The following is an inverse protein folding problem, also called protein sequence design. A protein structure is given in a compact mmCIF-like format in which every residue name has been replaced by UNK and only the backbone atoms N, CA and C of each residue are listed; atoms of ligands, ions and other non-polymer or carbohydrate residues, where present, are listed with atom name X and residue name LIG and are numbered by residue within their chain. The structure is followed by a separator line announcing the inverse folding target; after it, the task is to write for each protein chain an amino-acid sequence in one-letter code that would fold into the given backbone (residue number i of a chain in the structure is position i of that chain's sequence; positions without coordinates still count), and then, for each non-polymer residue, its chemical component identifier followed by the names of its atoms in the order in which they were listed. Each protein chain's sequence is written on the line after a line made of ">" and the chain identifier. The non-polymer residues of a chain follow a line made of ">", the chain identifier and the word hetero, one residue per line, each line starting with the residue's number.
data_IF_185668576477
#
_entry.id   IF_185668576477
#
_cell.length_a   1.000
_cell.length_b   1.000
_cell.length_c   1.000
_cell.angle_alpha   90.00
_cell.angle_beta   90.00
_cell.angle_gamma   90.00
#
_symmetry.space_group_name_H-M   'P 1'
#
loop_
_entity.id
_entity.type
_entity.pdbx_description
1 polymer ?
#
# COMPACT_ATOMS: atom_id res chain seq x y z
N UNK A 1 -17.24 20.25 -2.78
CA UNK A 1 -16.98 18.79 -3.02
C UNK A 1 -15.59 18.09 -2.47
N UNK A 2 -14.25 19.21 -2.47
CA UNK A 2 -13.64 19.11 -2.03
C UNK A 2 -13.17 18.38 -0.88
N UNK A 3 -14.05 18.77 0.42
CA UNK A 3 -13.86 18.34 1.52
C UNK A 3 -13.65 16.75 1.85
N UNK A 4 -14.75 16.33 1.01
CA UNK A 4 -15.15 14.86 0.82
C UNK A 4 -13.60 13.65 0.56
N UNK A 5 -12.83 14.60 -0.47
CA UNK A 5 -11.86 13.84 -1.42
C UNK A 5 -10.54 13.56 -0.22
N UNK A 6 -10.33 14.06 0.62
CA UNK A 6 -9.24 14.45 1.78
C UNK A 6 -9.88 13.05 3.00
N UNK A 7 -10.34 12.91 3.22
CA UNK A 7 -11.38 11.99 3.57
C UNK A 7 -11.25 10.74 3.91
N UNK A 8 -11.44 10.01 2.17
CA UNK A 8 -10.84 8.88 1.55
C UNK A 8 -9.98 7.85 2.52
N UNK A 9 -8.54 8.31 2.72
CA UNK A 9 -7.30 7.97 3.48
C UNK A 9 -7.58 7.52 4.62
N UNK A 10 -8.41 8.56 4.95
CA UNK A 10 -8.47 8.28 6.64
C UNK A 10 -9.96 7.12 6.76
N UNK A 11 -11.07 7.26 5.95
CA UNK A 11 -11.87 6.13 6.15
C UNK A 11 -11.22 4.58 5.93
N UNK A 12 -10.31 4.71 4.70
CA UNK A 12 -9.71 3.37 4.34
C UNK A 12 -8.45 3.03 5.78
N UNK A 13 -8.14 3.92 6.69
CA UNK A 13 -7.54 3.39 7.67
C UNK A 13 -8.16 3.17 8.52
N UNK A 14 -9.27 3.55 8.76
CA UNK A 14 -10.41 3.43 9.84
C UNK A 14 -10.81 2.18 9.45
N UNK A 15 -10.88 2.00 8.31
CA UNK A 15 -11.76 0.31 8.12
C UNK A 15 -10.61 -0.56 8.01
N UNK A 16 -9.57 -0.77 7.82
CA UNK A 16 -8.65 -1.22 8.08
C UNK A 16 -8.29 -1.78 9.71
N UNK A 17 -8.11 -0.89 10.63
CA UNK A 17 -8.28 -0.78 12.14
C UNK A 17 -9.82 -1.50 12.66
N UNK A 18 -10.69 -1.41 11.99
CA UNK A 18 -12.34 -1.58 12.30
C UNK A 18 -12.11 -3.55 11.75
N UNK A 19 -12.14 -3.49 10.72
CA UNK A 19 -11.69 -5.44 10.11
C UNK A 19 -10.88 -6.02 11.00
N UNK A 20 -9.53 -5.73 11.31
CA UNK A 20 -8.57 -6.29 12.18
C UNK A 20 -8.64 -6.32 13.84
N UNK A 21 -9.58 -5.14 14.39
CA UNK A 21 -9.52 -5.48 15.25
C UNK A 21 -9.95 -6.57 15.99
N UNK A 22 -11.02 -7.63 15.61
CA UNK A 22 -11.25 -8.99 16.34
C UNK A 22 -9.95 -9.81 16.29
N UNK A 23 -9.20 -9.66 16.00
CA UNK A 23 -8.17 -10.84 15.44
C UNK A 23 -6.97 -10.06 16.13
N UNK A 24 -7.00 -8.78 16.52
CA UNK A 24 -5.44 -8.75 17.45
C UNK A 24 -6.34 -8.56 19.07
N UNK A 25 -7.64 -8.61 19.18
CA UNK A 25 -8.27 -8.84 20.40
C UNK A 25 -8.14 -10.52 20.97
N UNK A 26 -8.36 -11.47 19.57
CA UNK A 26 -8.10 -12.80 19.58
C UNK A 26 -7.01 -13.54 19.21
N UNK A 27 -6.04 -12.63 20.12
CA UNK A 27 -4.48 -13.16 19.69
C UNK A 27 -4.03 -14.49 19.76
N UNK A 28 -5.00 -15.31 21.26
CA UNK A 28 -4.83 -16.60 21.08
C UNK A 28 -5.06 -17.50 19.86
N UNK A 29 -5.81 -17.32 18.73
CA UNK A 29 -5.95 -17.89 17.84
C UNK A 29 -4.56 -18.38 16.86
N UNK A 30 -4.12 -17.51 16.89
CA UNK A 30 -2.58 -16.86 16.24
C UNK A 30 -1.19 -16.85 16.79
N UNK A 31 -0.90 -17.35 18.08
CA UNK A 31 0.08 -17.64 18.73
C UNK A 31 1.04 -18.32 18.22
N UNK A 32 2.65 -17.41 17.66
CA UNK A 32 3.66 -17.83 16.61
C UNK A 32 5.04 -17.80 17.61
N UNK A 33 5.70 -18.13 17.43
CA UNK A 33 7.28 -18.19 18.00
C UNK A 33 7.52 -16.70 17.50
N UNK A 34 7.98 -16.21 16.56
CA UNK A 34 8.27 -14.77 16.31
C UNK A 34 7.51 -13.66 16.86
N UNK A 35 6.24 -13.77 17.24
CA UNK A 35 5.43 -13.32 17.91
C UNK A 35 6.15 -12.96 19.22
N UNK A 36 6.54 -13.85 19.86
CA UNK A 36 6.89 -14.25 21.29
C UNK A 36 8.34 -13.74 21.37
N UNK A 37 9.18 -13.58 20.25
CA UNK A 37 10.49 -13.18 20.33
C UNK A 37 10.80 -11.64 20.68
N UNK A 38 9.87 -11.07 19.19
CA UNK A 38 9.30 -9.78 19.16
C UNK A 38 8.77 -9.34 20.55
N UNK A 39 7.69 -9.78 21.26
CA UNK A 39 7.30 -9.94 22.59
C UNK A 39 8.33 -9.08 23.59
N UNK A 40 9.13 -10.48 23.65
CA UNK A 40 10.51 -10.30 24.79
C UNK A 40 11.30 -9.32 24.10
N UNK A 41 11.82 -9.16 23.24
CA UNK A 41 12.42 -8.32 22.88
C UNK A 41 12.35 -6.45 23.00
N UNK A 42 11.23 -6.32 22.70
CA UNK A 42 10.22 -5.03 23.40
C UNK A 42 10.45 -5.04 24.39
N UNK A 43 9.68 -6.18 25.64
CA UNK A 43 9.97 -6.27 27.09
C UNK A 43 11.17 -5.54 27.55
N UNK A 44 12.46 -5.84 27.21
CA UNK A 44 14.01 -6.41 27.43
C UNK A 44 14.02 -5.06 27.26
N UNK A 45 13.71 -4.41 25.99
CA UNK A 45 13.93 -2.90 25.75
C UNK A 45 13.70 -2.07 26.75
N UNK A 46 11.95 -2.26 27.20
CA UNK A 46 11.10 -1.51 27.62
C UNK A 46 11.99 -1.43 29.44
N UNK A 47 12.22 -2.64 29.84
CA UNK A 47 12.09 -2.61 31.48
C UNK A 47 13.67 -3.42 31.64
N UNK A 48 14.78 -4.00 31.02
CA UNK A 48 15.96 -4.09 31.19
C UNK A 48 16.69 -2.84 30.78
N UNK A 49 16.49 -2.41 29.61
CA UNK A 49 16.90 -1.10 29.22
C UNK A 49 18.10 -1.60 27.59
N UNK A 50 17.73 -2.58 26.70
CA UNK A 50 18.16 -3.46 26.17
C UNK A 50 18.25 -2.50 24.50
N UNK A 51 19.40 -2.20 23.78
CA UNK A 51 19.34 -1.27 22.97
C UNK A 51 20.24 -2.46 21.63
N UNK A 52 19.02 -3.65 21.15
CA UNK A 52 19.19 -4.59 19.88
C UNK A 52 19.04 -3.28 19.14
N UNK A 53 20.46 -3.44 17.89
CA UNK A 53 20.07 -2.72 16.79
C UNK A 53 19.91 -3.25 15.35
N UNK A 54 19.43 -5.06 15.65
CA UNK A 54 18.91 -6.36 15.13
C UNK A 54 17.63 -6.73 15.38
N UNK A 55 17.04 -7.50 14.91
CA UNK A 55 15.98 -8.15 15.90
C UNK A 55 17.10 -10.12 15.96
N UNK A 56 16.21 -9.99 17.51
CA UNK A 56 16.81 -11.39 18.55
C UNK A 56 17.08 -12.50 17.33
N UNK A 57 17.79 -13.21 16.91
CA UNK A 57 17.97 -14.21 15.68
C UNK A 57 17.47 -14.10 14.55
N UNK A 58 17.39 -12.89 14.18
CA UNK A 58 17.57 -12.55 12.70
C UNK A 58 18.05 -10.87 12.46
N UNK A 59 19.04 -11.54 12.15
CA UNK A 59 20.49 -10.15 11.99
C UNK A 59 20.17 -9.29 10.72
N UNK A 60 18.96 -9.79 10.09
CA UNK A 60 18.75 -9.43 8.85
C UNK A 60 17.56 -8.33 8.53
N UNK A 61 16.65 -8.22 9.73
CA UNK A 61 15.68 -7.33 10.37
C UNK A 61 15.80 -6.31 11.97
N UNK A 62 15.73 -5.00 11.01
CA UNK A 62 15.32 -3.87 12.09
C UNK A 62 14.54 -4.00 13.24
N UNK A 63 14.95 -3.01 13.78
CA UNK A 63 14.35 -3.07 15.32
C UNK A 63 13.32 -1.87 15.87
N UNK A 64 12.96 -1.26 14.84
CA UNK A 64 12.11 -0.35 14.92
C UNK A 64 10.61 -0.53 15.87
N UNK A 65 9.85 -1.58 15.29
CA UNK A 65 8.76 -1.86 15.75
C UNK A 65 8.65 -2.35 17.34
N UNK A 66 10.16 -2.90 17.56
CA UNK A 66 10.17 -3.56 18.94
C UNK A 66 10.58 -2.01 19.76
N UNK A 67 11.26 -0.96 19.49
CA UNK A 67 10.79 0.07 20.53
C UNK A 67 9.81 0.84 20.31
N UNK A 68 9.03 0.92 19.03
CA UNK A 68 7.96 1.70 19.02
C UNK A 68 6.87 0.92 19.88
N UNK A 69 6.82 -0.43 20.34
CA UNK A 69 6.08 -1.16 21.76
C UNK A 69 6.42 -1.23 22.65
N UNK A 70 8.20 -0.98 22.67
CA UNK A 70 9.06 -0.87 24.10
C UNK A 70 8.72 0.64 24.70
N UNK A 71 8.43 1.13 23.89
CA UNK A 71 7.75 2.91 24.12
C UNK A 71 6.51 2.73 24.77
N UNK A 72 5.48 2.03 24.00
CA UNK A 72 3.99 1.56 24.98
C UNK A 72 4.43 1.00 25.88
N UNK A 73 5.17 0.25 26.24
CA UNK A 73 5.01 -0.61 27.45
C UNK A 73 5.67 0.13 28.31
N UNK A 74 6.23 1.15 28.35
CA UNK A 74 6.88 1.84 29.38
C UNK A 74 5.38 3.13 30.10
N UNK A 75 4.49 3.15 28.81
CA UNK A 75 3.30 4.33 29.26
C UNK A 75 2.46 3.34 29.59
N UNK A 76 2.14 2.03 29.15
CA UNK A 76 0.90 1.18 29.58
C UNK A 76 0.69 0.25 30.28
N UNK A 77 2.38 -0.21 30.47
CA UNK A 77 2.60 -1.53 30.61
C UNK A 77 2.88 -3.05 29.93
N UNK A 78 3.23 -3.61 30.19
CA UNK A 78 3.72 -5.14 29.19
C UNK A 78 2.25 -5.55 28.39
N UNK A 79 1.52 -5.54 27.77
CA UNK A 79 0.56 -5.94 27.18
C UNK A 79 0.60 -6.51 25.84
N UNK A 80 0.12 -7.81 25.39
CA UNK A 80 0.14 -8.36 24.01
C UNK A 80 -0.56 -7.45 23.06
N UNK A 81 -1.64 -7.36 23.53
CA UNK A 81 -2.92 -6.70 22.87
C UNK A 81 -2.08 -5.37 22.33
N UNK A 82 -1.35 -4.65 23.08
CA UNK A 82 -0.86 -3.40 22.70
C UNK A 82 0.24 -3.55 21.77
N UNK A 83 1.41 -4.85 21.75
CA UNK A 83 2.15 -5.23 20.27
C UNK A 83 1.67 -5.42 19.16
N UNK A 84 0.54 -6.18 19.34
CA UNK A 84 -0.85 -6.56 18.12
C UNK A 84 -0.89 -4.83 18.14
N UNK A 85 -1.91 -4.25 18.03
CA UNK A 85 -2.22 -2.55 18.25
C UNK A 85 -0.92 -2.23 17.39
N UNK A 86 0.18 -2.08 17.75
CA UNK A 86 1.27 -1.12 17.01
C UNK A 86 1.40 -1.71 15.31
N UNK A 87 1.81 -2.91 15.35
CA UNK A 87 1.55 -3.36 13.80
C UNK A 87 0.65 -3.21 13.10
N UNK A 88 -0.70 -3.06 13.77
CA UNK A 88 -2.00 -3.03 13.28
C UNK A 88 -2.16 -1.84 12.44
N UNK A 89 -1.71 -0.44 13.40
CA UNK A 89 -1.38 0.67 13.38
C UNK A 89 -0.59 1.60 12.30
N UNK A 90 0.45 0.51 12.13
CA UNK A 90 1.44 0.76 11.19
C UNK A 90 1.20 0.27 9.84
N UNK A 91 -0.01 -1.17 9.67
CA UNK A 91 -0.78 -1.63 8.48
C UNK A 91 -1.75 -0.83 8.00
N UNK A 92 -2.54 -0.19 9.04
CA UNK A 92 -3.33 0.69 8.59
C UNK A 92 -3.25 2.35 7.89
N UNK A 93 -1.88 2.58 8.92
CA UNK A 93 -1.02 3.89 8.13
C UNK A 93 -0.87 3.82 6.78
N UNK A 94 -0.30 2.46 6.19
CA UNK A 94 0.18 1.80 4.98
C UNK A 94 -1.14 1.52 4.07
N UNK A 95 -2.23 1.08 4.65
CA UNK A 95 -3.11 1.38 3.47
C UNK A 95 -4.00 2.38 3.41
N UNK A 96 -3.93 3.63 4.23
CA UNK A 96 -4.25 4.50 4.15
C UNK A 96 -3.27 5.37 2.93
N UNK A 97 -2.01 5.48 3.05
CA UNK A 97 -1.29 6.24 2.21
C UNK A 97 -1.24 5.39 0.81
N UNK A 98 -1.16 3.76 0.33
CA UNK A 98 -1.93 3.50 -0.44
C UNK A 98 -3.50 4.01 -1.15
N UNK A 99 -4.35 4.40 -0.62
CA UNK A 99 -5.33 4.71 -1.10
C UNK A 99 -5.02 6.33 -0.96
N UNK A 100 -4.23 6.83 -0.36
CA UNK A 100 -4.06 8.60 -0.77
C UNK A 100 -3.04 8.21 -1.92
N UNK A 101 -2.31 7.47 -2.54
CA UNK A 101 -1.06 7.20 -3.69
C UNK A 101 -2.06 6.70 -4.95
N UNK A 102 -2.92 5.92 -4.60
CA UNK A 102 -4.18 5.62 -5.68
C UNK A 102 -4.94 6.56 -6.18
N UNK A 103 -5.09 7.41 -5.35
CA UNK A 103 -6.28 8.78 -5.19
C UNK A 103 -5.57 9.81 -6.67
N UNK A 104 -4.21 9.88 -6.02
CA UNK A 104 -3.42 10.96 -7.24
C UNK A 104 -3.13 10.25 -8.17
N UNK A 105 -3.20 9.07 -8.43
CA UNK A 105 -2.58 8.03 -9.53
C UNK A 105 -3.49 7.63 -10.40
N UNK A 106 -4.75 7.15 -9.86
CA UNK A 106 -6.13 6.47 -10.66
C UNK A 106 -7.13 7.75 -10.67
N UNK A 107 -7.49 8.33 -10.02
CA UNK A 107 -8.57 9.39 -10.27
C UNK A 107 -9.70 8.47 -9.33
N UNK A 108 -10.79 8.76 -9.11
CA UNK A 108 -11.85 8.83 -8.22
C UNK A 108 -12.46 7.44 -7.94
N UNK A 109 -12.78 6.83 -9.03
CA UNK A 109 -13.43 5.43 -9.04
C UNK A 109 -12.65 4.37 -8.33
N UNK A 110 -11.26 4.19 -8.79
CA UNK A 110 -10.07 3.09 -8.45
C UNK A 110 -9.83 3.32 -6.97
N UNK A 111 -9.74 4.03 -6.43
CA UNK A 111 -9.60 4.89 -4.94
C UNK A 111 -10.45 3.50 -4.03
N UNK A 112 -11.44 3.63 -4.14
CA UNK A 112 -12.47 3.07 -3.00
C UNK A 112 -12.21 1.59 -3.03
N UNK A 113 -11.92 0.79 -4.34
CA UNK A 113 -11.54 -0.68 -4.50
C UNK A 113 -9.80 -0.50 -4.17
N UNK A 114 -8.93 0.20 -4.46
CA UNK A 114 -7.61 0.16 -3.77
C UNK A 114 -7.57 -0.14 -2.45
N UNK A 115 -8.84 1.04 -1.51
CA UNK A 115 -8.32 1.28 0.21
C UNK A 115 -9.62 -0.07 0.26
N UNK A 116 -10.41 -0.67 -0.44
CA UNK A 116 -11.10 -2.11 0.09
C UNK A 116 -10.25 -3.16 0.01
N UNK A 117 -9.28 -3.15 -1.29
CA UNK A 117 -8.48 -4.36 -1.87
C UNK A 117 -7.11 -4.63 -0.84
N UNK A 118 -6.95 -2.90 0.02
CA UNK A 118 -5.66 -2.97 0.88
C UNK A 118 -6.15 -3.37 2.35
N UNK A 119 -7.55 -3.04 2.70
CA UNK A 119 -8.25 -3.11 4.09
C UNK A 119 -8.29 -4.41 4.13
N UNK A 120 -8.83 -5.22 3.26
CA UNK A 120 -8.90 -6.37 3.20
C UNK A 120 -7.90 -7.37 3.02
N UNK A 121 -6.83 -6.97 2.36
CA UNK A 121 -5.94 -7.97 2.20
C UNK A 121 -6.06 -9.05 1.61
N UNK A 122 -4.65 -10.05 1.50
CA UNK A 122 -5.20 -11.73 1.25
C UNK A 122 -5.26 -12.24 2.92
N UNK A 123 -5.47 -13.20 3.03
CA UNK A 123 -5.56 -14.09 4.30
C UNK A 123 -4.36 -14.18 4.84
N UNK A 124 -2.96 -14.62 4.04
CA UNK A 124 -1.61 -14.41 4.49
C UNK A 124 -1.40 -13.14 4.94
N UNK A 125 -1.76 -12.15 4.49
CA UNK A 125 -1.32 -10.95 4.82
C UNK A 125 -2.17 -10.55 6.02
N UNK A 126 -3.28 -10.88 6.05
CA UNK A 126 -4.01 -10.38 7.91
C UNK A 126 -3.41 -11.19 8.86
N UNK A 127 -2.78 -12.82 8.54
CA UNK A 127 -2.13 -12.85 9.30
C UNK A 127 -0.73 -12.42 10.30
N UNK A 128 -0.13 -11.79 9.42
CA UNK A 128 0.96 -11.37 9.71
C UNK A 128 0.85 -9.25 9.67
N UNK A 129 -0.08 -9.08 9.34
CA UNK A 129 -0.31 -7.17 9.93
C UNK A 129 -1.18 -7.06 11.26
N UNK A 130 -1.60 -8.40 11.97
CA UNK A 130 -2.22 -8.19 13.43
C UNK A 130 -1.74 -8.84 14.03
N UNK A 131 0.05 -9.55 14.01
CA UNK A 131 0.93 -9.67 14.55
C UNK A 131 2.24 -8.79 15.18
N UNK A 132 2.53 -8.76 16.41
CA UNK A 132 3.92 -7.79 16.51
C UNK A 132 5.30 -8.46 15.50
N UNK A 133 5.26 -8.07 14.06
CA UNK A 133 6.16 -8.82 13.34
C UNK A 133 6.99 -7.42 12.51
N UNK A 134 7.62 -7.29 13.05
CA UNK A 134 8.23 -5.87 12.43
C UNK A 134 8.73 -5.78 10.99
N UNK A 135 8.67 -6.20 10.45
CA UNK A 135 8.78 -6.17 8.77
C UNK A 135 7.30 -6.71 7.74
N UNK A 136 6.67 -7.30 7.85
CA UNK A 136 5.46 -7.10 7.17
C UNK A 136 4.43 -6.52 7.09
N UNK A 137 4.22 -5.61 7.89
CA UNK A 137 2.83 -4.56 8.30
C UNK A 137 4.26 -3.21 7.76
N UNK A 138 5.17 -3.15 8.02
CA UNK A 138 6.23 -1.81 7.75
C UNK A 138 6.32 -1.96 6.25
N UNK A 139 7.10 -2.90 5.65
CA UNK A 139 7.53 -3.00 4.01
C UNK A 139 6.60 -2.36 3.39
N UNK A 140 5.40 -2.30 2.96
CA UNK A 140 4.37 -1.63 2.14
C UNK A 140 4.27 -0.18 2.65
N UNK A 141 3.99 0.11 4.12
CA UNK A 141 4.46 1.15 4.53
C UNK A 141 5.67 1.93 3.65
N UNK A 142 7.03 1.69 3.70
CA UNK A 142 8.29 1.95 3.47
C UNK A 142 8.32 2.04 2.01
N UNK A 143 7.78 1.21 0.93
CA UNK A 143 7.78 0.58 -0.38
C UNK A 143 6.70 2.16 -0.62
N UNK A 144 5.56 2.57 -0.30
CA UNK A 144 4.70 3.83 -0.61
C UNK A 144 5.40 5.00 -0.11
N UNK A 145 6.18 5.12 0.82
CA UNK A 145 7.05 6.05 0.99
C UNK A 145 7.84 6.32 0.19
N UNK A 146 8.76 5.07 -0.32
CA UNK A 146 10.03 5.28 -0.84
C UNK A 146 9.20 5.93 -2.73
N UNK A 147 8.46 5.36 -2.79
CA UNK A 147 7.63 5.61 -4.41
C UNK A 147 7.40 7.15 -4.04
N UNK A 148 6.97 7.68 -3.44
CA UNK A 148 6.20 8.93 -3.36
C UNK A 148 7.54 10.18 -3.18
N UNK A 149 8.50 9.52 -2.16
CA UNK A 149 10.16 10.31 -2.00
C UNK A 149 10.44 10.02 -3.53
N UNK A 150 10.74 9.26 -4.24
CA UNK A 150 11.33 9.24 -6.03
C UNK A 150 10.35 9.52 -6.80
N UNK A 151 9.59 10.19 -6.35
CA UNK A 151 8.38 10.85 -7.05
C UNK A 151 8.56 12.70 -6.73
N UNK A 152 8.83 12.95 -5.83
CA UNK A 152 9.51 13.96 -4.76
C UNK A 152 10.91 14.40 -5.21
N UNK A 153 11.82 13.39 -5.40
CA UNK A 153 13.13 13.75 -5.70
C UNK A 153 13.49 14.29 -7.08
N UNK A 154 12.63 13.74 -8.26
CA UNK A 154 12.73 14.48 -9.40
C UNK A 154 12.05 15.68 -9.58
N UNK A 155 11.94 16.77 -8.59
CA UNK A 155 11.50 17.85 -8.08
C UNK A 155 12.57 18.81 -7.23
N UNK A 156 13.82 17.92 -6.81
CA UNK A 156 15.07 18.25 -6.47
C UNK A 156 15.93 18.38 -7.19
N UNK A 157 16.09 17.88 -8.78
CA UNK A 157 17.23 17.98 -9.44
C UNK A 157 17.01 19.12 -10.29
N UNK A 158 16.11 19.89 -10.57
CA UNK A 158 15.49 21.16 -11.19
C UNK A 158 15.99 21.80 -10.31
N UNK A 159 16.38 21.87 -9.27
CA UNK A 159 16.29 23.06 -8.02
C UNK A 159 18.17 23.30 -8.05
N UNK A 160 18.27 24.72 -7.79
CA UNK A 160 19.56 25.10 -7.72
C UNK A 160 20.32 24.41 -6.28
N UNK A 161 21.54 23.77 -6.29
CA UNK A 161 22.48 23.12 -4.82
C UNK A 161 21.80 24.46 -3.95
N UNK A 162 21.04 23.92 -2.73
CA UNK A 162 20.90 24.79 -1.92
C UNK A 162 20.87 23.89 -0.44
N UNK A 163 20.79 24.56 0.68
CA UNK A 163 20.56 23.75 1.68
C UNK A 163 19.12 23.24 1.83
N UNK A 164 17.81 23.51 1.43
CA UNK A 164 16.58 22.92 1.29
C UNK A 164 16.64 21.73 0.52
N UNK A 165 16.98 22.00 -1.03
CA UNK A 165 17.47 20.46 -2.10
C UNK A 165 18.30 19.13 -0.99
N UNK A 166 19.20 19.52 -0.22
CA UNK A 166 20.22 18.68 0.24
C UNK A 166 19.94 18.13 1.24
N UNK A 167 18.93 18.76 2.38
CA UNK A 167 17.93 17.70 3.12
C UNK A 167 17.07 17.59 2.78
N UNK A 168 16.41 17.41 1.88
CA UNK A 168 15.70 16.70 0.80
C UNK A 168 16.26 15.04 0.34
N UNK A 169 17.77 15.23 -0.15
CA UNK A 169 18.23 14.53 -0.75
C UNK A 169 18.57 13.74 0.35
N UNK A 170 19.10 14.04 1.15
CA UNK A 170 19.42 13.44 2.72
C UNK A 170 18.22 12.58 3.28
N UNK A 171 16.79 13.54 3.24
CA UNK A 171 16.09 12.78 4.01
C UNK A 171 15.26 11.88 3.32
N UNK A 172 15.52 11.57 1.92
CA UNK A 172 15.48 10.71 1.15
C UNK A 172 16.30 9.04 1.37
N UNK A 173 17.76 9.79 1.15
CA UNK A 173 18.73 8.90 1.83
C UNK A 173 18.33 7.83 2.84
N UNK A 174 17.78 8.84 3.52
CA UNK A 174 18.08 7.77 5.21
C UNK A 174 16.31 7.18 5.09
N UNK A 175 15.64 7.54 4.44
CA UNK A 175 14.39 7.27 4.23
C UNK A 175 14.70 5.72 3.46
N UNK A 176 15.74 5.32 2.76
CA UNK A 176 15.47 4.47 2.05
C UNK A 176 16.54 3.57 2.45
N UNK A 177 18.06 4.31 3.04
CA UNK A 177 18.44 3.35 4.17
C UNK A 177 17.80 2.58 5.27
N UNK A 178 16.55 3.28 5.95
CA UNK A 178 15.58 2.88 7.06
C UNK A 178 14.89 2.14 6.36
N UNK A 179 14.57 1.96 5.37
CA UNK A 179 13.32 0.95 4.65
C UNK A 179 14.41 -0.63 4.53
N UNK A 180 15.37 -0.24 3.65
CA UNK A 180 16.91 -1.26 3.86
C UNK A 180 17.11 -2.06 4.76
N UNK A 181 17.68 -1.23 6.30
CA UNK A 181 17.58 -1.69 7.37
C UNK A 181 16.71 -2.02 7.83
N UNK A 182 15.18 -2.08 7.60
CA UNK A 182 14.44 -2.11 8.62
C UNK A 182 13.69 -4.18 7.79
N UNK A 183 13.79 -3.78 6.26
CA UNK A 183 13.58 -5.14 5.88
C UNK A 183 13.98 -5.66 4.41
N UNK A 184 14.55 -6.86 4.48
CA UNK A 184 14.49 -6.87 2.52
C UNK A 184 13.78 -6.97 1.91
N UNK A 185 12.61 -7.24 2.35
CA UNK A 185 10.94 -7.34 1.80
C UNK A 185 10.90 -5.74 0.78
N UNK A 186 11.92 -4.53 1.28
CA UNK A 186 11.70 -3.30 0.33
C UNK A 186 12.02 -3.69 -0.52
N UNK A 187 13.47 -4.74 -0.91
CA UNK A 187 14.45 -4.55 -2.27
C UNK A 187 13.03 -4.74 -3.47
N UNK A 188 12.43 -5.59 -3.99
CA UNK A 188 11.29 -5.73 -5.09
C UNK A 188 10.51 -4.27 -5.32
N UNK A 189 10.32 -3.44 -4.49
CA UNK A 189 9.78 -2.03 -4.52
C UNK A 189 10.59 -1.31 -5.17
N UNK A 190 12.15 -1.49 -4.77
CA UNK A 190 13.15 -0.32 -5.06
C UNK A 190 13.39 -0.60 -6.44
N UNK A 191 13.25 -1.87 -6.86
CA UNK A 191 13.87 -2.57 -8.21
C UNK A 191 12.51 -2.38 -9.40
N UNK A 192 11.72 -2.65 -8.47
CA UNK A 192 10.30 -2.48 -9.55
C UNK A 192 9.80 -0.75 -10.07
N UNK A 193 10.37 0.35 -9.15
CA UNK A 193 10.94 1.92 -9.23
C UNK A 193 11.75 2.08 -10.40
N UNK A 194 13.09 1.65 -10.05
CA UNK A 194 14.01 1.88 -10.70
C UNK A 194 13.72 1.33 -12.19
N UNK A 195 13.33 0.17 -12.24
CA UNK A 195 12.81 -0.24 -13.85
C UNK A 195 11.68 0.45 -14.02
N UNK A 196 10.50 1.20 -13.53
CA UNK A 196 9.48 1.67 -14.09
C UNK A 196 10.18 3.50 -14.75
N UNK A 197 11.21 3.84 -13.52
CA UNK A 197 12.05 4.85 -14.15
C UNK A 197 13.11 4.82 -14.86
N UNK A 198 13.82 3.60 -15.36
CA UNK A 198 14.39 3.21 -16.57
C UNK A 198 13.51 3.22 -18.11
N UNK A 199 12.68 2.76 -18.00
CA UNK A 199 11.41 2.12 -18.95
C UNK A 199 11.14 3.44 -19.45
N UNK A 200 11.18 4.78 -18.88
CA UNK A 200 10.03 6.11 -19.12
C UNK A 200 11.76 6.81 -19.76
N UNK A 201 13.00 6.54 -19.56
CA UNK A 201 14.13 7.00 -19.64
C UNK A 201 14.16 6.63 -21.31
N UNK A 202 13.91 5.33 -21.48
CA UNK A 202 14.37 4.91 -22.39
C UNK A 202 13.27 5.25 -23.75
N UNK A 203 11.85 4.87 -23.10
CA UNK A 203 11.03 5.49 -24.32
C UNK A 203 10.76 6.43 -24.84
N UNK A 204 11.62 7.63 -24.25
CA UNK A 204 11.71 8.89 -24.49
C UNK A 204 12.63 9.13 -25.27
N UNK A 205 13.41 8.18 -26.11
CA UNK A 205 14.31 8.60 -27.07
C UNK A 205 13.87 7.85 -28.68
N UNK A 206 12.78 7.22 -28.58
CA UNK A 206 12.35 6.40 -29.78
C UNK A 206 11.29 7.69 -30.39
N UNK A 207 10.73 8.34 -29.60
CA UNK A 207 9.53 9.27 -30.32
C UNK A 207 9.60 11.15 -29.93
N UNK A 208 10.30 11.20 -31.19
CA UNK A 208 10.48 12.90 -31.48
C UNK A 208 9.35 13.00 -31.58
N UNK A 209 8.91 14.23 -30.71
CA UNK A 209 7.40 15.07 -30.90
C UNK A 209 6.60 15.21 -30.15
N UNK A 210 6.67 13.95 -28.93
CA UNK A 210 5.35 14.33 -27.96
C UNK A 210 6.17 14.21 -26.82
N UNK A 211 5.25 15.89 -26.07
CA UNK A 211 5.70 16.45 -25.19
C UNK A 211 6.11 16.02 -23.99
N UNK A 212 7.31 16.42 -23.62
CA UNK A 212 7.22 15.81 -21.87
C UNK A 212 7.12 16.25 -20.71
N UNK A 213 6.06 16.47 -21.34
CA UNK A 213 5.27 17.62 -20.20
C UNK A 213 4.13 16.56 -19.56
N UNK A 214 3.78 15.43 -20.30
CA UNK A 214 2.86 14.46 -19.39
C UNK A 214 3.20 13.47 -18.49
N UNK A 215 4.40 12.92 -18.89
CA UNK A 215 4.87 12.10 -18.04
C UNK A 215 5.58 12.53 -16.77
N UNK A 216 5.60 13.45 -16.53
CA UNK A 216 6.19 14.25 -15.77
C UNK A 216 5.17 13.97 -14.64
N UNK A 217 5.52 13.48 -13.39
CA UNK A 217 4.83 13.26 -12.16
C UNK A 217 3.95 14.90 -11.85
N UNK A 218 3.18 15.36 -12.45
CA UNK A 218 2.88 16.37 -11.87
C UNK A 218 1.67 16.40 -11.30
N UNK A 219 2.38 16.29 -9.45
CA UNK A 219 1.53 16.67 -8.50
C UNK A 219 0.75 18.00 -8.25
N UNK A 220 1.12 19.01 -9.53
CA UNK A 220 -0.03 19.74 -9.77
C UNK A 220 -1.12 19.34 -9.01
N UNK A 221 -2.28 19.80 -8.07
CA UNK A 221 -3.49 19.48 -8.60
C UNK A 221 -4.21 20.38 -9.57
N UNK A 222 -4.72 19.24 -10.53
CA UNK A 222 -5.77 19.46 -11.76
C UNK A 222 -6.65 20.64 -11.55
N UNK A 223 -6.09 21.83 -12.00
CA UNK A 223 -6.85 23.31 -11.71
C UNK A 223 -8.64 23.27 -12.42
N UNK A 224 -8.92 22.72 -11.87
CA UNK A 224 -10.50 22.32 -12.62
C UNK A 224 -11.27 23.81 -12.83
N UNK A 225 -11.23 24.32 -14.32
CA UNK A 225 -12.28 25.46 -14.48
C UNK A 225 -11.51 26.93 -14.44
N UNK A 226 -10.82 26.80 -15.54
CA UNK A 226 -10.89 28.90 -16.38
C UNK A 226 -12.16 28.61 -16.41
N UNK A 227 -13.13 29.08 -15.87
CA UNK A 227 -14.81 29.62 -16.42
C UNK A 227 -14.36 30.25 -17.59
N UNK A 228 -15.10 29.85 -18.17
CA UNK A 228 -15.44 30.70 -19.82
C UNK A 228 -15.19 32.30 -19.55
N UNK A 229 -14.86 32.90 -20.02
CA UNK A 229 -15.12 34.43 -20.13
C UNK A 229 -16.61 34.38 -20.67
N UNK A 230 -17.58 35.33 -20.48
CA UNK A 230 -18.95 35.86 -20.37
C UNK A 230 -18.75 37.22 -21.85
N UNK A 231 -18.77 36.69 -22.49
CA UNK A 231 -19.00 37.62 -24.00
C UNK A 231 -19.90 37.97 -23.98
N UNK A 232 -20.68 38.92 -24.24
CA UNK A 232 -22.06 39.54 -24.64
C UNK A 232 -22.04 38.88 -26.15
N UNK A 233 -23.71 38.67 -26.72
CA UNK A 233 -24.59 38.86 -27.81
C UNK A 233 -25.89 38.19 -27.74
N UNK A 234 -26.64 39.15 -28.15
CA UNK A 234 -28.23 38.53 -28.08
C UNK A 234 -29.22 37.55 -29.03
N UNK A 235 -30.06 37.50 -28.52
CA UNK A 235 -31.24 37.17 -29.14
C UNK A 235 -31.76 37.18 -30.63
N UNK A 236 -32.10 35.64 -30.73
CA UNK A 236 -32.97 35.60 -32.43
C UNK A 236 -34.22 34.44 -31.75
N UNK A 237 -35.40 34.82 -32.41
CA UNK A 237 -36.37 33.69 -32.03
C UNK A 237 -36.75 32.84 -33.04
N UNK A 238 -37.70 31.86 -32.25
CA UNK A 238 -38.98 31.15 -33.58
C UNK A 238 -38.24 30.22 -34.34
N UNK A 239 -39.38 29.59 -35.13
CA UNK A 239 -40.27 28.37 -33.94
C UNK A 239 -40.07 26.99 -35.72
N UNK A 240 -40.68 25.81 -34.69
CA UNK A 240 -41.81 24.96 -34.80
C UNK A 240 -41.14 24.06 -36.32
N UNK A 241 -40.77 22.95 -35.95
CA UNK A 241 -41.31 21.89 -36.60
C UNK A 241 -41.36 20.16 -36.28
N UNK A 242 -42.81 20.07 -36.30
CA UNK A 242 -42.91 18.55 -36.89
C UNK A 242 -42.30 17.36 -36.17
N UNK A 243 -43.66 16.87 -35.10
CA UNK A 243 -43.93 14.98 -35.22
C UNK A 243 -43.91 14.20 -36.84
N UNK A 244 -44.04 13.09 -36.46
CA UNK A 244 -44.27 12.17 -36.55
C UNK A 244 -43.47 10.51 -36.58
N UNK A 245 -44.00 9.32 -36.44
CA UNK A 245 -44.20 8.19 -35.67
C UNK A 245 -43.18 6.99 -36.06
N UNK A 246 -43.61 6.05 -34.99
CA UNK A 246 -43.75 4.22 -35.45
C UNK A 246 -41.99 3.55 -35.76
N UNK A 247 -41.75 2.84 -34.98
CA UNK A 247 -42.40 1.48 -34.94
C UNK A 247 -41.32 0.63 -34.26
N UNK A 248 -42.43 -0.58 -33.71
CA UNK A 248 -42.22 -1.75 -32.50
C UNK A 248 -41.15 -3.19 -33.23
N UNK A 249 -40.79 -3.91 -32.00
CA UNK A 249 -39.15 -4.69 -32.50
C UNK A 249 -39.85 -5.99 -33.26
N UNK A 250 -38.52 -7.32 -32.86
CA UNK A 250 -38.40 -8.35 -32.89
C UNK A 250 -37.84 -9.30 -32.17
N UNK A 251 -38.57 -9.81 -30.60
CA UNK A 251 -38.07 -10.76 -31.16
C UNK A 251 -37.24 -12.16 -30.86
N UNK A 252 -36.89 -13.07 -29.73
CA UNK A 252 -35.76 -13.87 -29.27
C UNK A 252 -35.38 -15.08 -29.73
N UNK A 253 -34.19 -15.44 -29.66
CA UNK A 253 -33.74 -16.74 -30.05
C UNK A 253 -32.88 -17.36 -28.96
N UNK A 254 -33.46 -18.59 -28.50
CA UNK A 254 -33.06 -20.10 -27.67
C UNK A 254 -32.53 -20.64 -28.33
N UNK A 255 -31.31 -21.39 -27.63
CA UNK A 255 -30.69 -22.78 -27.84
C UNK A 255 -29.86 -23.11 -26.59
N UNK A 256 -30.37 -24.17 -25.79
CA UNK A 256 -30.20 -25.03 -25.64
C UNK A 256 -29.04 -25.82 -25.69
N UNK A 257 -29.08 -26.97 -24.98
CA UNK A 257 -27.80 -28.36 -25.08
C UNK A 257 -26.30 -27.67 -24.48
N UNK A 258 -25.49 -28.84 -23.58
CA UNK A 258 -25.89 -30.10 -23.38
C UNK A 258 -24.90 -30.35 -22.80
N UNK A 259 -24.36 -31.21 -21.87
CA UNK A 259 -23.20 -32.04 -21.64
C UNK A 259 -22.08 -31.73 -20.74
N UNK A 260 -22.94 -32.49 -19.03
CA UNK A 260 -22.04 -32.89 -18.39
C UNK A 260 -21.48 -34.63 -19.12
N UNK A 261 -20.33 -35.50 -18.24
CA UNK A 261 -19.83 -35.66 -16.60
C UNK A 261 -18.89 -35.74 -16.60
N UNK A 262 -17.83 -35.59 -15.22
CA UNK A 262 -17.17 -36.48 -14.49
C UNK A 262 -15.90 -36.46 -15.29
N UNK A 263 -14.98 -36.85 -14.30
CA UNK A 263 -13.98 -37.70 -14.02
C UNK A 263 -12.78 -37.27 -12.83
N UNK A 264 -12.66 -37.65 -11.34
CA UNK A 264 -11.71 -37.78 -10.71
C UNK A 264 -10.97 -38.93 -11.01
N UNK A 265 -9.20 -38.51 -10.21
CA UNK A 265 -7.85 -39.39 -10.20
C UNK A 265 -6.87 -38.25 -9.49
N UNK A 266 -6.24 -38.80 -8.68
CA UNK A 266 -5.99 -39.27 -7.56
C UNK A 266 -4.88 -39.10 -7.10
N UNK A 267 -4.55 -39.28 -5.51
CA UNK A 267 -2.85 -38.51 -4.83
C UNK A 267 -2.31 -39.16 -5.17
N UNK A 268 -0.99 -39.00 -5.57
CA UNK A 268 0.28 -40.02 -5.23
C UNK A 268 0.96 -39.61 -4.05
N UNK A 269 0.71 -40.29 -2.62
CA UNK A 269 1.50 -40.12 -1.57
C UNK A 269 2.82 -40.88 -2.02
N UNK A 270 4.13 -39.96 -1.75
CA UNK A 270 5.64 -40.22 -1.69
C UNK A 270 6.09 -39.62 -0.03
N UNK A 271 6.08 -40.95 0.42
CA UNK A 271 6.71 -40.64 1.87
C UNK A 271 7.82 -41.04 1.92
N UNK A 272 8.89 -39.84 2.17
CA UNK A 272 10.27 -39.44 2.46
C UNK A 272 10.66 -39.73 3.89
N UNK A 273 11.35 -40.98 4.00
CA UNK A 273 12.06 -41.71 4.88
C UNK A 273 12.82 -40.18 6.03
N UNK A 274 12.40 -39.97 7.30
CA UNK A 274 13.27 -39.27 7.72
C UNK A 274 14.94 -39.94 8.09
N UNK A 275 15.98 -39.47 8.27
CA UNK A 275 17.25 -40.00 8.92
C UNK A 275 17.23 -40.11 10.77
N UNK A 276 17.86 -40.93 11.13
CA UNK A 276 18.14 -41.34 12.83
C UNK A 276 18.89 -40.45 12.79
N UNK A 277 18.49 -39.55 14.02
CA UNK A 277 19.74 -38.83 15.01
C UNK A 277 20.27 -39.60 15.82
N UNK A 278 21.59 -39.27 15.53
CA UNK A 278 22.40 -39.66 16.35
C UNK A 278 22.74 -39.35 18.18
N UNK A 279 22.70 -40.17 18.85
CA UNK A 279 22.63 -40.02 20.42
C UNK A 279 24.17 -39.89 20.77
N UNK A 280 24.29 -38.60 21.97
CA UNK A 280 24.89 -38.16 22.25
C UNK A 280 24.54 -38.00 23.53
#
# INVERSE_FOLDING_TARGET
>A
MRAREGARPLYATLLAVVLHLPFVLRYDLHFQPDFAISMLMSRAIALEGDRPIFFWAQAYLGTYGCYLTALLFRLFGVSVILACLVSLLIWACGVGLATALAARLLGGGAVWWTAVAAAVASPYANHYVTQPYTSYETAPVLSILAIVGLAWAERLVDRPFGARPAAGWIALGLLLGFGWWTTRLFLPSLVAVALAISSAAAGGASSCGVRRRDWCFSLRPRSSGEAPSSSTAPARSSPARTLRPSASPPAPRSRTTSGRPSRPCRPTSTATRAPACPRE
#
